data_IF_720524728421
#
_entry.id   IF_720524728421
#
_cell.length_a   1.000
_cell.length_b   1.000
_cell.length_c   1.000
_cell.angle_alpha   90.00
_cell.angle_beta   90.00
_cell.angle_gamma   90.00
#
_symmetry.space_group_name_H-M   'P 1'
#
loop_
_entity.id
_entity.type
_entity.pdbx_description
1 polymer ?
#
# COMPACT_ATOMS: atom_id res chain seq x y z
N UNK A 1 16.69 -87.66 45.95
CA UNK A 1 16.97 -87.33 44.77
C UNK A 1 16.04 -86.27 44.09
N UNK A 2 15.84 -84.71 44.57
CA UNK A 2 14.71 -84.36 44.53
C UNK A 2 14.79 -83.18 43.61
N UNK A 3 14.51 -83.03 42.40
CA UNK A 3 14.74 -81.79 41.29
C UNK A 3 14.12 -81.03 42.28
N UNK A 4 14.10 -79.52 42.33
CA UNK A 4 13.42 -78.42 42.40
C UNK A 4 13.73 -77.48 41.31
N UNK A 5 12.74 -77.60 40.58
CA UNK A 5 12.33 -77.07 38.99
C UNK A 5 11.81 -76.00 39.46
N UNK A 6 12.77 -74.74 40.02
CA UNK A 6 11.88 -73.23 39.69
C UNK A 6 11.50 -73.09 38.19
N UNK A 7 10.14 -73.14 38.49
CA UNK A 7 9.61 -72.16 37.22
C UNK A 7 9.07 -70.80 37.34
N UNK A 8 10.45 -69.93 36.59
CA UNK A 8 10.50 -68.60 36.92
C UNK A 8 9.51 -67.91 35.76
N UNK A 9 7.66 -67.94 36.51
CA UNK A 9 7.15 -67.43 35.79
C UNK A 9 7.33 -65.88 35.51
N UNK A 10 8.06 -65.33 34.22
CA UNK A 10 8.26 -64.30 33.86
C UNK A 10 6.96 -63.61 33.65
N UNK A 11 6.57 -62.98 34.46
CA UNK A 11 5.29 -61.63 34.34
C UNK A 11 6.03 -60.74 33.06
N UNK A 12 5.40 -60.29 32.10
CA UNK A 12 5.63 -59.59 31.32
C UNK A 12 5.06 -58.53 32.03
N UNK A 13 5.45 -57.30 32.68
CA UNK A 13 4.77 -55.82 32.93
C UNK A 13 4.22 -55.51 32.05
N UNK A 14 3.01 -55.31 31.68
CA UNK A 14 2.33 -54.56 31.00
C UNK A 14 2.08 -53.02 31.27
N UNK A 15 2.98 -52.39 30.80
CA UNK A 15 3.48 -50.59 30.96
C UNK A 15 1.86 -49.83 30.35
N UNK A 16 1.32 -49.86 31.43
CA UNK A 16 0.13 -49.70 31.07
C UNK A 16 0.51 -48.07 31.21
N UNK A 17 0.62 -47.28 30.68
CA UNK A 17 0.66 -45.81 30.87
C UNK A 17 -0.23 -45.30 31.76
N UNK A 18 0.24 -43.98 33.06
CA UNK A 18 -0.79 -43.58 33.51
C UNK A 18 -1.71 -42.74 33.37
N UNK A 19 -3.28 -43.01 33.40
CA UNK A 19 -3.88 -42.55 33.02
C UNK A 19 -4.29 -40.78 33.24
N UNK A 20 -3.65 -40.39 33.98
CA UNK A 20 -3.59 -39.09 34.51
C UNK A 20 -2.40 -38.12 33.44
N UNK A 21 -1.97 -38.92 32.87
CA UNK A 21 -0.70 -38.86 32.14
C UNK A 21 -1.61 -38.29 30.54
N UNK A 22 -2.19 -39.49 30.20
CA UNK A 22 -2.99 -39.35 28.94
C UNK A 22 -3.86 -37.99 29.11
N UNK A 23 -4.77 -37.79 29.85
CA UNK A 23 -5.33 -36.55 30.52
C UNK A 23 -4.31 -35.12 30.09
N UNK A 24 -3.53 -35.55 30.20
CA UNK A 24 -2.51 -34.16 30.65
C UNK A 24 -2.10 -33.89 29.03
N UNK A 25 -1.90 -35.33 28.01
CA UNK A 25 -1.05 -34.70 26.64
C UNK A 25 -2.56 -34.32 25.99
N UNK A 26 -3.61 -34.97 26.03
CA UNK A 26 -5.02 -34.44 26.11
C UNK A 26 -5.19 -33.09 25.95
N UNK A 27 -5.32 -32.27 26.72
CA UNK A 27 -5.26 -30.83 27.33
C UNK A 27 -4.54 -30.24 26.36
N UNK A 28 -3.18 -30.31 26.68
CA UNK A 28 -2.11 -29.98 25.69
C UNK A 28 -2.32 -29.66 24.19
N UNK A 29 -2.34 -30.89 23.76
CA UNK A 29 -3.07 -30.98 22.66
C UNK A 29 -4.25 -30.43 22.18
N UNK A 30 -5.44 -30.02 23.18
CA UNK A 30 -6.49 -28.78 22.49
C UNK A 30 -5.82 -27.31 22.86
N UNK A 31 -5.47 -27.28 24.22
CA UNK A 31 -4.46 -26.02 24.46
C UNK A 31 -3.17 -25.48 22.71
N UNK A 32 -2.77 -26.87 21.85
CA UNK A 32 -2.07 -26.39 21.05
C UNK A 32 -2.72 -26.24 20.05
N UNK A 33 -4.02 -27.07 19.22
CA UNK A 33 -4.79 -26.89 18.51
C UNK A 33 -5.72 -25.15 18.73
N UNK A 34 -6.34 -24.75 19.78
CA UNK A 34 -6.15 -23.55 19.93
C UNK A 34 -5.53 -22.62 19.70
N UNK A 35 -4.51 -22.52 20.14
CA UNK A 35 -3.32 -21.52 19.39
C UNK A 35 -3.18 -21.46 18.21
N UNK A 36 -3.09 -22.62 17.71
CA UNK A 36 -2.83 -22.97 16.26
C UNK A 36 -3.64 -22.15 15.35
N UNK A 37 -5.14 -22.21 15.73
CA UNK A 37 -6.21 -21.60 15.04
C UNK A 37 -6.16 -20.36 15.13
N UNK A 38 -5.97 -19.79 16.25
CA UNK A 38 -5.76 -18.54 16.39
C UNK A 38 -4.50 -17.43 15.77
N UNK A 39 -3.77 -18.48 15.96
CA UNK A 39 -2.65 -17.83 14.75
C UNK A 39 -2.60 -18.02 13.61
N UNK A 40 -3.41 -18.96 12.95
CA UNK A 40 -3.36 -19.13 11.48
C UNK A 40 -5.14 -17.89 11.28
N UNK A 41 -5.63 -17.73 12.14
CA UNK A 41 -6.88 -16.83 12.14
C UNK A 41 -6.62 -15.06 11.71
N UNK A 42 -5.25 -15.28 12.30
CA UNK A 42 -4.73 -13.74 12.62
C UNK A 42 -3.81 -13.71 11.35
N UNK A 43 -3.26 -14.66 11.16
CA UNK A 43 -2.45 -14.35 10.15
C UNK A 43 -3.12 -14.24 8.35
N UNK A 44 -4.20 -14.97 8.32
CA UNK A 44 -4.75 -15.05 7.18
C UNK A 44 -5.87 -13.58 7.11
N UNK A 45 -6.21 -12.98 8.41
CA UNK A 45 -7.28 -11.72 8.66
C UNK A 45 -6.14 -10.46 8.17
N UNK A 46 -4.65 -10.27 8.32
CA UNK A 46 -3.53 -9.48 8.34
C UNK A 46 -3.51 -9.63 7.09
N UNK A 47 -3.23 -10.66 6.50
CA UNK A 47 -3.13 -10.97 4.73
C UNK A 47 -4.30 -10.23 3.81
N UNK A 48 -5.09 -10.70 4.24
CA UNK A 48 -6.70 -10.19 3.98
C UNK A 48 -6.38 -8.88 3.82
N UNK A 49 -6.11 -8.11 4.79
CA UNK A 49 -6.05 -6.21 5.35
C UNK A 49 -4.93 -5.95 4.12
N UNK A 50 -3.73 -6.27 4.29
CA UNK A 50 -3.33 -5.95 3.71
C UNK A 50 -2.63 -6.08 2.14
N UNK A 51 -3.71 -7.24 1.31
CA UNK A 51 -3.89 -7.59 0.42
C UNK A 51 -5.14 -6.65 -0.34
N UNK A 52 -5.99 -5.71 0.87
CA UNK A 52 -7.23 -5.20 0.36
C UNK A 52 -6.37 -3.48 0.24
N UNK A 53 -5.43 -3.65 0.91
CA UNK A 53 -5.10 -2.11 1.23
C UNK A 53 -3.88 -1.61 -0.01
N UNK A 54 -3.40 -2.43 -0.87
CA UNK A 54 -2.43 -2.66 -1.86
C UNK A 54 -2.82 -2.59 -2.94
N UNK A 55 -4.38 -2.90 -3.22
CA UNK A 55 -5.40 -2.48 -4.18
C UNK A 55 -5.46 -1.15 -4.90
N UNK A 56 -5.92 -0.42 -4.24
CA UNK A 56 -5.92 0.81 -5.00
C UNK A 56 -4.94 1.86 -4.88
N UNK A 57 -3.41 1.37 -4.07
CA UNK A 57 -2.30 2.08 -4.57
C UNK A 57 -1.98 1.57 -5.79
N UNK A 58 -1.87 0.89 -5.89
CA UNK A 58 -1.26 -0.04 -7.48
C UNK A 58 -2.36 0.06 -8.51
N UNK A 59 -3.88 0.52 -8.34
CA UNK A 59 -4.28 0.50 -9.64
C UNK A 59 -4.26 2.00 -9.80
N UNK A 60 -4.60 3.01 -8.96
CA UNK A 60 -3.93 4.16 -9.10
C UNK A 60 -1.89 4.48 -10.00
N UNK A 61 -1.20 3.69 -9.67
CA UNK A 61 0.14 3.65 -9.96
C UNK A 61 0.02 3.20 -11.29
N UNK A 62 -0.77 2.38 -11.59
CA UNK A 62 -1.26 1.51 -13.12
C UNK A 62 -1.84 2.59 -14.08
N UNK A 63 -3.06 3.47 -13.58
CA UNK A 63 -3.48 4.46 -14.45
C UNK A 63 -2.81 5.56 -14.80
N UNK A 64 -2.08 6.11 -13.88
CA UNK A 64 -0.85 6.95 -13.84
C UNK A 64 0.26 6.92 -14.67
N UNK A 65 0.51 5.45 -14.75
CA UNK A 65 1.81 4.89 -15.41
C UNK A 65 1.50 5.03 -16.99
N UNK A 66 -0.04 4.36 -17.25
CA UNK A 66 -0.61 4.77 -18.67
C UNK A 66 -0.62 5.96 -19.49
N UNK A 67 -1.00 6.85 -18.28
CA UNK A 67 -1.16 8.44 -18.97
C UNK A 67 0.07 9.25 -19.44
N UNK A 68 -0.43 10.34 -20.51
CA UNK A 68 0.62 10.97 -21.09
C UNK A 68 1.60 11.61 -19.85
N UNK A 69 2.74 11.98 -19.56
CA UNK A 69 3.53 12.01 -18.67
C UNK A 69 4.61 13.04 -19.65
N UNK A 70 5.27 13.93 -18.95
CA UNK A 70 6.26 15.19 -19.23
C UNK A 70 7.25 15.38 -18.00
N UNK A 71 8.47 15.29 -18.42
CA UNK A 71 9.40 15.56 -17.68
C UNK A 71 9.49 17.30 -17.01
N UNK A 72 10.46 17.04 -16.13
CA UNK A 72 10.38 19.01 -16.19
C UNK A 72 10.96 20.01 -17.11
N UNK A 73 11.57 19.27 -18.18
CA UNK A 73 12.27 20.65 -19.09
C UNK A 73 11.36 19.96 -20.22
N UNK A 74 10.36 19.01 -20.45
CA UNK A 74 9.65 19.10 -21.85
C UNK A 74 8.25 19.75 -22.03
N UNK A 75 8.00 20.48 -21.01
CA UNK A 75 6.44 21.05 -21.05
C UNK A 75 6.47 22.00 -21.66
N UNK A 76 7.56 22.89 -22.22
CA UNK A 76 7.56 23.84 -23.31
C UNK A 76 7.18 23.53 -24.98
N UNK A 77 7.03 22.03 -24.78
CA UNK A 77 6.67 21.28 -26.51
C UNK A 77 5.20 20.87 -25.79
N UNK A 78 4.50 20.88 -24.85
CA UNK A 78 3.31 20.50 -24.95
C UNK A 78 1.97 21.49 -25.44
N UNK A 79 1.11 21.23 -26.20
CA UNK A 79 0.08 21.76 -27.11
C UNK A 79 -1.08 21.42 -26.58
N UNK A 80 -1.31 21.48 -25.44
CA UNK A 80 -2.17 20.91 -24.45
C UNK A 80 -3.45 22.13 -23.45
N UNK A 81 -3.86 22.66 -24.77
CA UNK A 81 -5.03 24.03 -23.82
C UNK A 81 -6.66 23.61 -23.85
N UNK A 82 -6.63 22.63 -23.15
CA UNK A 82 -8.00 22.03 -23.13
C UNK A 82 -8.18 21.76 -21.25
N UNK A 83 -9.50 21.57 -20.77
CA UNK A 83 -9.46 21.46 -19.33
C UNK A 83 -9.18 20.42 -18.91
N UNK A 84 -8.30 20.27 -17.67
CA UNK A 84 -7.56 19.06 -17.81
C UNK A 84 -7.05 18.74 -15.86
N UNK A 85 -6.97 17.60 -15.73
CA UNK A 85 -6.33 17.64 -14.46
C UNK A 85 -5.06 16.84 -14.68
N UNK A 86 -4.21 17.64 -14.00
CA UNK A 86 -2.53 17.47 -14.04
C UNK A 86 -2.57 17.16 -12.70
N UNK A 87 -1.28 15.39 -12.55
CA UNK A 87 -0.90 15.08 -11.54
C UNK A 87 0.66 15.26 -11.45
N UNK A 88 1.21 15.96 -10.63
CA UNK A 88 2.37 15.91 -10.22
C UNK A 88 3.12 15.68 -9.61
N UNK A 89 4.04 14.64 -9.75
CA UNK A 89 5.05 13.21 -9.13
C UNK A 89 5.91 13.30 -9.05
N UNK A 90 6.93 12.12 -8.55
CA UNK A 90 8.04 11.99 -9.31
C UNK A 90 8.58 10.99 -10.18
N UNK A 91 9.66 10.71 -11.32
CA UNK A 91 9.95 9.58 -11.29
C UNK A 91 10.00 7.68 -10.68
N UNK A 92 10.45 8.77 -9.88
CA UNK A 92 10.59 7.30 -8.93
C UNK A 92 9.95 7.27 -7.19
N UNK A 93 8.69 7.78 -7.68
CA UNK A 93 7.74 7.97 -6.11
C UNK A 93 7.27 6.33 -5.79
N UNK A 94 7.37 6.27 -4.46
CA UNK A 94 7.47 5.21 -4.02
C UNK A 94 5.35 5.17 -4.12
N UNK A 95 4.72 4.49 -4.62
CA UNK A 95 3.14 4.10 -3.83
C UNK A 95 2.78 3.31 -3.61
N UNK A 96 2.53 3.36 -2.17
CA UNK A 96 2.11 2.46 -1.09
C UNK A 96 0.58 2.49 -0.62
N UNK A 97 0.08 1.67 -0.20
CA UNK A 97 -1.61 1.76 0.44
C UNK A 97 -1.59 3.31 1.81
N UNK A 98 -0.58 3.61 2.09
CA UNK A 98 -0.78 4.68 3.16
C UNK A 98 -0.19 5.99 2.20
N UNK A 99 0.34 5.92 1.12
CA UNK A 99 1.05 6.84 0.15
C UNK A 99 0.78 7.29 -1.29
N UNK A 100 0.33 8.26 -1.73
CA UNK A 100 -0.13 8.28 -3.23
C UNK A 100 0.54 9.64 -3.35
N UNK A 101 2.13 9.90 -4.01
CA UNK A 101 2.60 10.90 -3.71
C UNK A 101 2.20 11.60 -5.03
N UNK A 102 1.09 12.21 -4.97
CA UNK A 102 0.55 12.89 -6.27
C UNK A 102 -0.09 14.44 -5.72
N UNK A 103 0.21 15.66 -6.65
CA UNK A 103 -0.23 16.88 -6.25
C UNK A 103 -1.13 16.79 -7.55
N UNK A 104 -2.45 17.59 -6.80
CA UNK A 104 -3.66 17.41 -8.45
C UNK A 104 -3.59 19.09 -8.44
N UNK A 105 -3.47 19.29 -9.59
CA UNK A 105 -3.68 20.63 -10.28
C UNK A 105 -5.51 20.85 -11.49
N UNK A 106 -5.71 21.80 -10.81
CA UNK A 106 -6.88 21.79 -12.19
C UNK A 106 -5.80 22.82 -13.36
N UNK A 107 -6.32 22.74 -14.66
CA UNK A 107 -5.68 23.15 -15.51
C UNK A 107 -7.23 23.17 -16.35
N UNK A 108 -6.95 25.32 -17.11
CA UNK A 108 -6.99 25.42 -18.80
C UNK A 108 -6.20 25.16 -19.67
N UNK A 109 -5.10 25.66 -19.51
CA UNK A 109 -3.92 25.97 -20.14
C UNK A 109 -3.04 24.72 -19.73
N UNK A 110 -2.37 23.63 -20.04
CA UNK A 110 -1.49 22.87 -19.23
C UNK A 110 -0.06 24.15 -19.24
N UNK A 111 0.48 24.62 -20.00
CA UNK A 111 1.40 24.77 -20.31
C UNK A 111 2.09 25.91 -18.95
N UNK A 112 0.67 26.71 -19.24
CA UNK A 112 0.32 27.71 -17.99
C UNK A 112 0.40 27.36 -16.62
N UNK A 113 -0.42 26.19 -16.26
CA UNK A 113 -0.43 26.19 -15.11
C UNK A 113 0.00 24.91 -14.53
N UNK A 114 1.46 24.78 -15.19
CA UNK A 114 2.81 24.36 -15.03
C UNK A 114 3.57 24.99 -14.75
N UNK A 115 3.94 26.72 -15.45
CA UNK A 115 4.76 27.34 -15.19
C UNK A 115 4.52 28.28 -14.17
N UNK A 116 2.78 28.28 -13.37
CA UNK A 116 2.62 28.81 -12.67
C UNK A 116 3.39 27.65 -11.05
N UNK A 117 2.82 26.69 -11.43
CA UNK A 117 3.63 25.50 -10.40
C UNK A 117 4.96 25.82 -10.04
N UNK A 118 5.71 25.79 -11.21
CA UNK A 118 7.38 26.11 -10.72
C UNK A 118 7.69 27.61 -10.68
N UNK A 119 6.84 28.61 -10.38
CA UNK A 119 7.45 29.67 -10.22
C UNK A 119 6.77 29.64 -8.66
N UNK A 120 5.30 28.61 -8.45
CA UNK A 120 5.22 28.67 -6.80
C UNK A 120 6.10 27.71 -6.17
N UNK A 121 7.04 26.91 -7.08
CA UNK A 121 7.84 25.95 -6.30
C UNK A 121 9.04 26.74 -5.14
N UNK A 122 9.37 27.67 -6.38
CA UNK A 122 10.29 28.37 -6.40
C UNK A 122 10.44 29.20 -4.87
N UNK A 123 8.84 30.02 -4.09
CA UNK A 123 8.67 30.93 -3.38
C UNK A 123 8.13 29.94 -1.82
N UNK A 124 7.90 29.01 -2.60
CA UNK A 124 7.93 27.80 -1.34
C UNK A 124 6.24 27.87 -0.28
N UNK A 125 5.28 29.13 -1.12
CA UNK A 125 4.33 29.15 0.03
C UNK A 125 2.79 28.39 -0.26
N UNK A 126 3.06 27.88 -1.41
CA UNK A 126 2.04 26.82 -1.97
C UNK A 126 2.50 25.55 -1.91
N UNK A 127 1.45 24.57 -1.67
CA UNK A 127 2.28 23.06 -1.42
C UNK A 127 3.00 22.61 -0.42
N UNK A 128 2.72 22.89 0.68
CA UNK A 128 3.67 22.66 2.08
C UNK A 128 3.89 20.89 2.05
N UNK A 129 2.91 20.05 1.98
CA UNK A 129 3.04 18.48 1.71
C UNK A 129 4.20 18.80 0.59
N UNK A 130 3.47 18.75 -0.25
CA UNK A 130 4.76 18.15 -1.53
C UNK A 130 6.02 18.52 -1.01
N UNK A 131 6.38 19.96 -0.48
CA UNK A 131 7.53 20.08 -0.49
C UNK A 131 8.03 19.31 1.05
N UNK A 132 7.59 18.84 1.95
CA UNK A 132 8.02 17.96 3.03
C UNK A 132 8.41 16.65 2.24
N UNK A 133 7.37 16.13 1.32
CA UNK A 133 7.62 14.88 0.71
C UNK A 133 9.16 15.30 -0.38
N UNK A 134 8.83 16.05 -0.92
CA UNK A 134 9.94 15.93 -1.90
C UNK A 134 11.29 15.56 -1.21
N UNK A 135 11.30 16.75 -0.29
CA UNK A 135 12.91 16.58 0.83
C UNK A 135 13.10 15.80 1.55
N UNK A 136 11.76 15.18 2.43
CA UNK A 136 12.53 13.74 2.93
C UNK A 136 12.52 12.85 2.03
N UNK A 137 12.62 12.45 0.91
CA UNK A 137 12.61 11.50 -0.10
C UNK A 137 14.33 11.53 -0.94
N UNK A 138 14.57 13.00 -0.87
CA UNK A 138 15.43 13.67 -1.23
C UNK A 138 15.49 13.55 -2.85
N UNK A 139 14.16 13.88 -3.58
CA UNK A 139 13.88 14.17 -4.96
C UNK A 139 14.54 15.64 -5.31
N UNK A 140 14.98 15.46 -6.37
CA UNK A 140 15.36 17.37 -6.89
C UNK A 140 14.25 17.37 -8.10
N UNK A 141 14.48 18.85 -8.34
CA UNK A 141 13.16 19.11 -9.52
C UNK A 141 13.26 18.39 -10.50
N UNK A 142 14.34 18.02 -10.95
CA UNK A 142 14.41 17.51 -12.39
C UNK A 142 13.69 16.17 -12.46
N UNK A 143 13.25 15.54 -11.30
CA UNK A 143 12.78 14.22 -10.90
C UNK A 143 11.19 14.66 -10.99
N UNK A 144 10.89 15.49 -11.01
CA UNK A 144 9.38 15.82 -11.36
C UNK A 144 8.80 15.48 -12.43
N UNK A 145 7.80 15.04 -12.12
CA UNK A 145 7.13 14.59 -13.41
C UNK A 145 5.67 15.48 -13.47
N UNK A 146 5.06 15.42 -14.96
CA UNK A 146 3.82 16.04 -14.94
C UNK A 146 2.44 14.92 -15.79
N UNK A 147 1.91 14.66 -15.18
CA UNK A 147 0.72 13.54 -16.05
C UNK A 147 -0.54 14.07 -16.30
N UNK A 148 -0.75 14.05 -17.69
CA UNK A 148 -2.58 14.45 -17.93
C UNK A 148 -3.21 13.48 -17.39
N UNK A 149 -3.92 13.52 -16.24
CA UNK A 149 -4.66 12.07 -15.60
C UNK A 149 -5.95 12.14 -16.32
N UNK A 150 -6.81 13.47 -16.55
CA UNK A 150 -8.27 13.75 -16.96
C UNK A 150 -8.35 14.79 -18.04
N UNK A 151 -9.05 14.66 -18.98
CA UNK A 151 -9.38 15.75 -19.43
C UNK A 151 -11.04 15.95 -19.46
N UNK A 152 -11.81 17.37 -19.59
CA UNK A 152 -12.99 17.31 -19.33
C UNK A 152 -13.42 18.65 -20.35
N UNK A 153 -14.76 18.11 -21.21
CA UNK A 153 -15.45 19.10 -21.74
C UNK A 153 -15.61 20.34 -21.07
N UNK A 154 -15.61 20.49 -20.03
CA UNK A 154 -16.83 21.43 -18.75
C UNK A 154 -16.11 21.67 -17.57
N UNK A 155 -16.31 22.94 -16.74
CA UNK A 155 -16.23 23.14 -15.87
C UNK A 155 -16.05 22.42 -14.40
N UNK A 156 -17.76 22.18 -15.01
CA UNK A 156 -18.54 21.21 -13.93
C UNK A 156 -18.02 19.95 -13.58
N UNK A 157 -17.80 19.45 -14.59
CA UNK A 157 -17.16 17.90 -14.98
C UNK A 157 -15.87 17.65 -14.77
N UNK A 158 -14.60 19.02 -14.67
CA UNK A 158 -13.86 19.24 -14.35
C UNK A 158 -13.54 19.24 -12.76
N UNK A 159 -14.65 20.08 -12.14
CA UNK A 159 -14.47 20.01 -10.90
C UNK A 159 -15.62 18.64 -10.03
N UNK A 160 -16.03 17.88 -10.64
CA UNK A 160 -16.50 16.12 -10.71
C UNK A 160 -15.02 15.68 -10.10
N UNK A 161 -14.40 15.51 -11.42
CA UNK A 161 -13.98 14.92 -11.45
C UNK A 161 -12.36 14.82 -10.95
N UNK A 162 -12.09 16.19 -10.52
CA UNK A 162 -10.93 16.30 -9.37
C UNK A 162 -11.33 16.57 -8.08
N UNK A 163 -12.66 16.52 -7.77
CA UNK A 163 -12.89 15.99 -6.45
C UNK A 163 -12.97 14.26 -6.39
N UNK A 164 -13.32 13.23 -7.45
CA UNK A 164 -13.09 12.48 -7.71
C UNK A 164 -11.79 11.33 -7.50
N UNK A 165 -10.54 12.21 -8.08
CA UNK A 165 -9.10 12.41 -8.01
C UNK A 165 -8.59 12.61 -6.53
N UNK A 166 -9.26 13.82 -5.94
CA UNK A 166 -8.66 14.41 -4.81
C UNK A 166 -9.10 13.17 -3.64
N UNK A 167 -10.34 12.50 -3.40
CA UNK A 167 -10.62 11.40 -2.63
C UNK A 167 -9.98 10.34 -2.82
N UNK A 168 -9.20 10.26 -4.15
CA UNK A 168 -8.60 8.86 -4.15
C UNK A 168 -7.02 8.72 -3.69
N UNK A 169 -6.28 10.21 -4.45
CA UNK A 169 -5.00 10.15 -3.97
C UNK A 169 -5.04 10.79 -2.14
N UNK A 170 -5.91 11.51 -2.15
CA UNK A 170 -6.28 11.88 -0.46
C UNK A 170 -6.52 11.16 0.61
N UNK A 171 -7.45 9.88 0.39
CA UNK A 171 -8.12 9.11 1.22
C UNK A 171 -7.18 8.54 2.00
N UNK A 172 -5.74 8.29 1.68
CA UNK A 172 -4.71 8.03 2.14
C UNK A 172 -3.34 9.26 2.89
N UNK A 173 -2.83 8.72 4.05
CA UNK A 173 -2.37 9.80 5.03
C UNK A 173 -1.45 10.43 4.71
N UNK A 174 -0.60 10.18 3.23
CA UNK A 174 0.56 11.33 2.32
C UNK A 174 -0.32 11.71 1.44
N UNK A 175 -1.32 12.76 0.88
CA UNK A 175 -1.62 12.83 -0.23
C UNK A 175 -0.94 13.80 -0.16
N UNK A 176 -0.75 14.70 -1.55
CA UNK A 176 0.37 15.78 -1.44
C UNK A 176 -0.62 17.30 -1.80
N UNK A 177 -1.81 17.38 -1.82
CA UNK A 177 -2.66 18.19 -2.02
C UNK A 177 -2.66 18.87 -0.48
#
# INVERSE_FOLDING_TARGET
MFLLTESNNVNKATTNMPVWLIVIIFILGIIGVIVALWGAKSGFSWREILNAKNKDSNKVKRILSTRKNYNWIEVSEAEESELMIIGVSFKNAVYSPDSIPVLLLKSLDFSKSIRDFKKDLETKNNYKKFFEYMHKMNFKKEDIIFIVIDKAESVEELDHSFNSWLSIVNAKSTGLN
#
